data_IF_892764586875
#
_entry.id   IF_892764586875
#
_cell.length_a   1.000
_cell.length_b   1.000
_cell.length_c   1.000
_cell.angle_alpha   90.00
_cell.angle_beta   90.00
_cell.angle_gamma   90.00
#
_symmetry.space_group_name_H-M   'P 1'
#
loop_
_entity.id
_entity.type
_entity.pdbx_description
1 polymer ?
#
# COMPACT_ATOMS: atom_id res chain seq x y z
N UNK A 1 14.22 -13.03 10.35
CA UNK A 1 13.79 -12.00 9.94
C UNK A 1 12.96 -11.26 10.71
N UNK A 2 13.17 -10.09 11.37
CA UNK A 2 12.70 -9.36 12.17
C UNK A 2 11.91 -7.74 11.42
N UNK A 3 10.48 -7.74 11.15
CA UNK A 3 9.93 -6.26 10.31
C UNK A 3 9.21 -5.85 11.17
N UNK A 4 9.37 -4.36 11.40
CA UNK A 4 9.26 -3.71 11.88
C UNK A 4 7.57 -3.17 11.01
N UNK A 5 6.24 -3.13 11.80
CA UNK A 5 5.72 -2.08 11.79
C UNK A 5 5.76 -0.95 11.22
N UNK A 6 5.19 -0.49 10.39
CA UNK A 6 5.90 1.40 9.71
C UNK A 6 4.11 1.65 9.23
N UNK A 7 3.32 1.27 9.84
CA UNK A 7 1.75 1.49 9.00
C UNK A 7 0.40 1.25 8.44
N UNK A 8 -0.15 1.24 8.03
CA UNK A 8 -1.57 0.72 7.53
C UNK A 8 -2.14 1.76 6.33
N UNK A 9 -2.14 1.28 4.95
CA UNK A 9 -2.55 2.36 3.95
C UNK A 9 -3.65 1.10 2.92
N UNK A 10 -4.87 1.90 2.65
CA UNK A 10 -5.86 0.98 1.89
C UNK A 10 -5.07 1.20 0.36
N UNK A 11 -5.33 -0.18 -0.24
CA UNK A 11 -4.96 -0.25 -1.93
C UNK A 11 -5.84 -1.21 -1.89
N UNK A 12 -6.30 -1.08 -3.22
CA UNK A 12 -6.61 -1.64 -4.58
C UNK A 12 -5.91 -2.83 -4.66
N UNK A 13 -6.58 -4.11 -4.76
CA UNK A 13 -5.66 -5.04 -6.04
C UNK A 13 -6.36 -5.04 -7.33
N UNK A 14 -5.23 -5.09 -8.21
CA UNK A 14 -5.65 -5.12 -9.62
C UNK A 14 -5.14 -6.49 -10.22
N UNK A 15 -5.90 -6.68 -11.48
CA UNK A 15 -5.07 -7.94 -12.34
C UNK A 15 -4.34 -7.59 -12.96
N UNK A 16 -3.31 -8.51 -13.00
CA UNK A 16 -2.05 -8.13 -13.88
C UNK A 16 -2.09 -7.96 -15.08
N UNK A 17 -1.33 -6.81 -15.14
CA UNK A 17 -1.38 -6.58 -16.81
C UNK A 17 -0.75 -7.40 -17.65
N UNK A 18 -1.28 -7.53 -18.83
CA UNK A 18 -0.87 -8.46 -20.05
C UNK A 18 0.97 -8.54 -20.33
N UNK A 19 1.06 -6.76 -20.07
CA UNK A 19 2.65 -6.51 -20.82
C UNK A 19 3.55 -6.97 -19.47
N UNK A 20 2.85 -7.33 -18.31
CA UNK A 20 4.15 -8.28 -16.83
C UNK A 20 4.26 -9.48 -17.34
N UNK A 21 5.30 -10.04 -17.68
CA UNK A 21 5.57 -11.32 -17.41
C UNK A 21 5.65 -12.14 -16.31
N UNK A 22 4.96 -12.38 -15.75
CA UNK A 22 5.05 -13.41 -14.42
C UNK A 22 3.54 -13.90 -14.52
N UNK A 23 3.58 -15.16 -15.22
CA UNK A 23 2.48 -16.20 -15.65
C UNK A 23 1.47 -16.56 -14.54
N UNK A 24 2.54 -16.68 -13.12
CA UNK A 24 1.71 -17.21 -12.18
C UNK A 24 1.37 -16.00 -11.56
N UNK A 25 1.52 -14.92 -11.75
CA UNK A 25 0.76 -13.66 -10.71
C UNK A 25 -0.41 -13.58 -11.34
N UNK A 26 -1.79 -13.37 -10.36
CA UNK A 26 -3.21 -13.08 -10.90
C UNK A 26 -3.36 -11.43 -10.95
N UNK A 27 -2.83 -11.32 -9.37
CA UNK A 27 -3.35 -9.88 -8.72
C UNK A 27 -2.05 -9.26 -8.53
N UNK A 28 -2.17 -7.79 -8.80
CA UNK A 28 -1.26 -6.98 -8.37
C UNK A 28 -1.12 -6.11 -6.85
N UNK A 29 -1.03 -6.09 -5.82
CA UNK A 29 -1.10 -4.78 -4.88
C UNK A 29 0.19 -3.63 -5.52
N UNK A 30 -0.32 -2.73 -5.77
CA UNK A 30 1.20 -1.93 -6.36
C UNK A 30 1.69 -1.24 -5.25
N UNK A 31 2.95 -1.08 -5.18
CA UNK A 31 2.86 -0.12 -4.12
C UNK A 31 3.13 1.11 -4.21
N UNK A 32 2.97 2.22 -5.59
CA UNK A 32 2.96 2.84 -6.06
C UNK A 32 1.57 3.41 -6.79
N UNK A 33 0.78 4.18 -7.46
CA UNK A 33 -0.41 4.45 -8.03
C UNK A 33 -0.30 4.24 -9.34
N UNK A 34 0.44 3.16 -10.10
CA UNK A 34 0.95 3.08 -11.21
C UNK A 34 -0.05 1.95 -11.82
N UNK A 35 0.16 0.88 -10.95
CA UNK A 35 -1.35 -0.06 -11.32
C UNK A 35 -2.32 0.06 -10.73
N UNK A 36 -2.17 0.27 -9.28
CA UNK A 36 -3.45 0.41 -8.49
C UNK A 36 -3.35 1.54 -7.56
N UNK A 37 -4.14 2.36 -8.05
CA UNK A 37 -4.81 3.65 -7.76
C UNK A 37 -4.90 4.00 -5.84
N UNK A 38 -4.48 4.55 -5.53
CA UNK A 38 -4.80 5.18 -3.97
C UNK A 38 -6.02 5.61 -3.58
N UNK A 39 -6.82 5.99 -2.38
CA UNK A 39 -8.00 6.09 -1.97
C UNK A 39 -8.31 8.08 -2.46
N UNK A 40 -9.17 8.35 -3.50
CA UNK A 40 -9.29 10.01 -3.69
C UNK A 40 -9.19 10.96 -1.74
N UNK A 41 -8.39 11.78 -2.36
CA UNK A 41 -7.98 12.71 -1.13
C UNK A 41 -7.23 12.54 -0.14
N UNK A 42 -6.23 11.25 -0.11
CA UNK A 42 -5.71 10.29 1.10
C UNK A 42 -4.59 11.37 1.11
N UNK A 43 -3.92 11.78 -0.16
CA UNK A 43 -2.09 12.80 0.48
C UNK A 43 -2.48 14.12 1.05
N UNK A 44 -4.24 14.71 0.80
CA UNK A 44 -4.43 16.29 0.84
C UNK A 44 -4.39 16.47 2.38
N UNK A 45 -4.70 15.28 3.17
CA UNK A 45 -4.89 15.61 4.68
C UNK A 45 -3.76 15.90 5.19
N UNK A 46 -2.59 15.32 5.16
CA UNK A 46 -1.22 14.83 5.64
C UNK A 46 -1.38 14.47 6.83
N UNK A 47 -2.48 13.48 7.08
CA UNK A 47 -2.47 12.78 8.35
C UNK A 47 -1.38 11.44 8.29
N UNK A 48 -0.70 11.32 7.13
CA UNK A 48 0.41 10.55 7.46
C UNK A 48 0.98 10.46 8.77
N UNK A 49 2.23 9.40 8.66
CA UNK A 49 3.32 9.36 9.29
C UNK A 49 4.39 9.73 8.28
N UNK A 50 5.77 9.77 8.46
CA UNK A 50 6.94 10.27 8.29
C UNK A 50 7.17 8.83 6.44
N UNK A 51 6.37 8.09 6.85
CA UNK A 51 6.33 6.78 5.40
C UNK A 51 4.90 7.23 4.77
N UNK A 52 4.58 8.43 4.70
CA UNK A 52 3.38 8.15 4.01
C UNK A 52 1.98 7.10 4.53
N UNK A 53 2.07 6.52 5.54
CA UNK A 53 1.23 5.55 5.96
C UNK A 53 0.41 6.52 6.91
N UNK A 54 -0.66 5.41 7.46
CA UNK A 54 -1.87 5.76 8.75
C UNK A 54 -1.18 4.78 9.70
N UNK A 55 -1.31 5.76 10.48
CA UNK A 55 -0.90 4.80 12.16
C UNK A 55 -1.88 3.95 12.55
N UNK A 56 -2.75 4.05 12.61
CA UNK A 56 -4.00 3.27 12.96
C UNK A 56 -4.94 2.54 11.44
N UNK A 57 -5.57 1.51 12.30
CA UNK A 57 -6.76 1.03 11.13
C UNK A 57 -7.77 2.08 10.85
N UNK A 58 -7.89 1.89 12.32
CA UNK A 58 -8.91 3.80 12.01
C UNK A 58 -8.59 4.62 11.25
N UNK A 59 -7.94 4.99 11.44
CA UNK A 59 -7.11 6.03 10.66
C UNK A 59 -7.26 6.28 8.70
N UNK A 60 -6.82 4.85 8.47
CA UNK A 60 -7.25 4.41 7.20
C UNK A 60 -8.67 4.16 6.24
N UNK A 61 -9.42 3.66 7.48
CA UNK A 61 -10.52 3.54 7.14
C UNK A 61 -11.48 4.95 7.09
N UNK A 62 -10.73 5.73 7.94
CA UNK A 62 -11.49 7.05 7.33
C UNK A 62 -11.26 7.87 5.96
N UNK A 63 -10.44 7.44 5.65
CA UNK A 63 -10.36 7.93 4.23
C UNK A 63 -10.96 7.22 3.14
N UNK A 64 -11.11 5.86 3.19
CA UNK A 64 -11.94 5.50 2.43
C UNK A 64 -13.44 5.58 2.92
N UNK A 65 -14.25 5.90 3.56
CA UNK A 65 -15.28 6.27 4.24
C UNK A 65 -15.79 7.34 3.07
N UNK A 66 -14.96 8.21 2.67
CA UNK A 66 -14.82 8.98 1.61
C UNK A 66 -14.81 8.95 0.22
N UNK A 67 -13.92 7.82 -0.15
CA UNK A 67 -14.54 6.89 -1.67
C UNK A 67 -15.45 6.33 -2.04
N UNK A 68 -15.46 7.26 -3.23
CA UNK A 68 -17.44 6.17 -3.76
C UNK A 68 -16.96 4.98 -3.63
N UNK A 69 -15.78 4.41 -4.19
CA UNK A 69 -15.97 3.14 -4.62
C UNK A 69 -14.95 2.36 -3.39
N UNK A 70 -14.52 2.55 -2.39
CA UNK A 70 -14.54 2.19 -1.08
C UNK A 70 -14.38 0.64 -0.56
N UNK A 71 -15.60 -0.23 -1.39
CA UNK A 71 -15.04 -1.69 -1.38
C UNK A 71 -14.84 -2.37 -1.91
N UNK A 72 -13.93 -1.48 -3.09
CA UNK A 72 -12.55 -1.91 -3.64
C UNK A 72 -11.24 -1.74 -3.31
N UNK A 73 -11.44 -1.52 -1.86
CA UNK A 73 -9.90 -1.31 -0.88
C UNK A 73 -9.71 -2.19 -0.01
N UNK A 74 -8.62 -2.64 0.15
CA UNK A 74 -8.37 -3.68 1.38
C UNK A 74 -7.27 -2.77 2.18
N UNK A 75 -7.58 -2.42 3.79
CA UNK A 75 -6.55 -2.26 4.34
C UNK A 75 -5.56 -2.90 4.54
N UNK A 76 -4.28 -2.74 4.15
CA UNK A 76 -2.96 -3.92 4.48
C UNK A 76 -2.38 -2.74 5.19
N UNK A 77 -1.46 -3.85 5.66
CA UNK A 77 -0.67 -3.68 7.05
C UNK A 77 0.76 -3.56 6.64
N UNK A 78 1.56 -2.37 6.10
CA UNK A 78 2.86 -2.45 5.71
C UNK A 78 3.98 -2.76 6.66
N UNK A 79 5.03 -3.30 6.36
CA UNK A 79 6.11 -3.53 7.52
C UNK A 79 7.37 -3.85 6.92
N UNK A 80 8.15 -2.46 7.00
CA UNK A 80 9.39 -2.91 6.99
C UNK A 80 10.48 -3.54 7.04
N UNK A 81 11.10 -4.51 6.11
CA UNK A 81 12.55 -5.40 6.33
C UNK A 81 13.31 -4.76 6.35
N UNK A 82 14.39 -4.91 8.07
CA UNK A 82 15.69 -4.46 7.67
C UNK A 82 16.57 -5.37 7.19
N UNK A 83 17.48 -5.11 6.08
CA UNK A 83 18.44 -6.03 5.44
C UNK A 83 19.57 -5.09 5.53
N UNK A 84 20.75 -5.64 6.21
CA UNK A 84 21.91 -5.67 6.18
C UNK A 84 22.62 -6.11 4.97
N UNK A 85 22.62 -4.92 3.88
CA UNK A 85 23.94 -4.94 2.60
C UNK A 85 25.06 -5.37 3.23
N UNK A 86 25.54 -6.78 3.36
CA UNK A 86 26.89 -6.80 2.93
C UNK A 86 27.56 -6.76 1.71
N UNK A 87 28.17 -5.56 1.96
CA UNK A 87 28.73 -4.43 0.35
C UNK A 87 30.17 -5.53 0.76
N UNK A 88 30.33 -6.22 0.03
CA UNK A 88 31.53 -6.88 -0.12
C UNK A 88 31.82 -6.11 -1.36
N UNK A 89 33.23 -5.30 -1.21
CA UNK A 89 34.10 -4.74 -2.46
C UNK A 89 34.78 -5.97 -2.93
#
# INVERSE_FOLDING_TARGET
MKSILIGYFPKKTAAKPETLNAPNVKMICSASDCISEAPEGWIDRWKHNDFFLYNSIEMAGLILKKTDDKDNYDITTVRLLNFDFLVTS
#
